data_IF_486402685745
#
_entry.id   IF_486402685745
#
_cell.length_a   1.000
_cell.length_b   1.000
_cell.length_c   1.000
_cell.angle_alpha   90.00
_cell.angle_beta   90.00
_cell.angle_gamma   90.00
#
_symmetry.space_group_name_H-M   'P 1'
#
loop_
_entity.id
_entity.type
_entity.pdbx_description
1 polymer ?
#
# COMPACT_ATOMS: atom_id res chain seq x y z
N UNK A 1 -24.66 31.75 -3.65
CA UNK A 1 -24.20 30.72 -4.48
C UNK A 1 -22.63 30.48 -4.85
N UNK A 2 -22.03 29.72 -4.11
CA UNK A 2 -20.72 29.60 -4.57
C UNK A 2 -20.35 29.77 -5.96
N UNK A 3 -19.08 30.86 -6.39
CA UNK A 3 -18.74 30.63 -7.51
C UNK A 3 -17.77 29.25 -7.45
N UNK A 4 -18.06 27.95 -8.70
CA UNK A 4 -17.37 27.52 -9.03
C UNK A 4 -15.52 27.42 -9.29
N UNK A 5 -14.85 27.38 -9.00
CA UNK A 5 -13.15 27.44 -9.02
C UNK A 5 -12.13 27.14 -10.53
N UNK A 6 -12.97 25.88 -10.18
CA UNK A 6 -12.41 25.16 -11.55
C UNK A 6 -12.99 24.37 -12.00
N UNK A 7 -13.16 23.65 -13.33
CA UNK A 7 -13.79 22.25 -13.48
C UNK A 7 -12.96 21.57 -14.92
N UNK A 8 -12.66 20.33 -14.26
CA UNK A 8 -11.59 19.77 -15.34
C UNK A 8 -12.56 20.01 -16.66
N UNK A 9 -11.16 19.55 -17.58
CA UNK A 9 -11.56 19.30 -19.35
C UNK A 9 -12.51 18.22 -19.49
N UNK A 10 -13.33 18.00 -20.04
CA UNK A 10 -14.54 16.66 -20.24
C UNK A 10 -13.42 15.72 -20.90
N UNK A 11 -12.18 15.65 -21.14
CA UNK A 11 -11.46 14.54 -21.71
C UNK A 11 -10.25 14.09 -20.64
N UNK A 12 -10.46 15.18 -19.33
CA UNK A 12 -9.59 14.25 -18.07
C UNK A 12 -10.52 13.71 -17.36
N UNK A 13 -11.77 13.42 -17.73
CA UNK A 13 -12.87 12.62 -17.17
C UNK A 13 -12.89 11.22 -17.81
N UNK A 14 -12.84 11.25 -19.01
CA UNK A 14 -13.05 10.45 -20.11
C UNK A 14 -12.15 9.03 -19.41
N UNK A 15 -10.85 9.52 -19.34
CA UNK A 15 -9.71 8.75 -18.91
C UNK A 15 -9.55 8.06 -17.68
N UNK A 16 -9.86 9.04 -17.13
CA UNK A 16 -9.79 8.44 -15.31
C UNK A 16 -9.80 6.92 -15.08
N UNK A 17 -9.42 6.99 -13.81
CA UNK A 17 -9.67 5.25 -13.44
C UNK A 17 -11.19 5.54 -12.71
N UNK A 18 -12.09 6.51 -12.17
CA UNK A 18 -12.83 6.44 -11.94
C UNK A 18 -14.31 6.67 -12.78
N UNK A 19 -13.88 7.18 -14.22
CA UNK A 19 -14.99 6.75 -15.13
C UNK A 19 -14.41 5.38 -15.67
N UNK A 20 -13.46 4.55 -15.75
CA UNK A 20 -13.30 2.95 -15.79
C UNK A 20 -14.14 2.19 -14.88
N UNK A 21 -13.70 2.52 -13.67
CA UNK A 21 -14.45 2.05 -12.69
C UNK A 21 -15.53 1.98 -12.72
N UNK A 22 -16.33 3.10 -12.50
CA UNK A 22 -17.85 3.33 -13.17
C UNK A 22 -18.35 2.18 -14.39
N UNK A 23 -17.78 2.56 -15.25
CA UNK A 23 -18.06 1.70 -16.58
C UNK A 23 -18.17 0.22 -16.23
N UNK A 24 -17.27 -0.16 -15.46
CA UNK A 24 -16.79 -1.85 -15.45
C UNK A 24 -17.83 -2.14 -14.09
N UNK A 25 -18.31 -1.48 -13.53
CA UNK A 25 -19.86 -1.62 -12.75
C UNK A 25 -21.03 -1.37 -12.86
N UNK A 26 -21.46 -1.17 -14.49
CA UNK A 26 -22.37 -0.83 -14.93
C UNK A 26 -22.76 0.96 -14.61
N UNK A 27 -22.02 1.73 -14.23
CA UNK A 27 -22.58 3.35 -13.84
C UNK A 27 -22.09 4.26 -15.25
N UNK A 28 -22.90 5.24 -15.07
CA UNK A 28 -22.45 6.33 -15.69
C UNK A 28 -21.10 7.08 -15.06
N UNK A 29 -20.27 7.02 -15.73
CA UNK A 29 -19.51 8.04 -15.16
C UNK A 29 -19.35 9.25 -14.94
N UNK A 30 -20.60 10.11 -15.54
CA UNK A 30 -21.14 11.16 -15.49
C UNK A 30 -21.98 11.52 -14.43
N UNK A 31 -22.61 10.54 -13.49
CA UNK A 31 -23.25 10.16 -12.36
C UNK A 31 -22.30 9.27 -11.08
N UNK A 32 -21.53 10.44 -10.89
CA UNK A 32 -20.80 9.88 -9.74
C UNK A 32 -21.63 9.82 -8.19
N UNK A 33 -22.69 10.38 -8.39
CA UNK A 33 -23.50 10.57 -7.01
C UNK A 33 -24.27 8.72 -7.15
N UNK A 34 -24.78 8.51 -8.12
CA UNK A 34 -25.27 7.23 -8.21
C UNK A 34 -24.66 6.62 -7.51
N UNK A 35 -22.84 6.22 -8.27
CA UNK A 35 -22.17 5.67 -7.99
C UNK A 35 -21.76 5.37 -6.36
N UNK A 36 -21.91 6.46 -5.86
CA UNK A 36 -21.35 6.81 -4.20
C UNK A 36 -22.54 6.61 -3.69
N UNK A 37 -23.52 6.69 -4.02
CA UNK A 37 -24.70 5.84 -3.33
C UNK A 37 -24.69 4.60 -3.16
N UNK A 38 -24.52 3.94 -4.62
CA UNK A 38 -24.21 2.54 -4.52
C UNK A 38 -22.55 2.07 -3.17
N UNK A 39 -21.88 3.01 -3.64
CA UNK A 39 -20.89 2.01 -2.76
C UNK A 39 -20.95 2.49 -1.34
N UNK A 40 -21.97 3.60 -0.25
CA UNK A 40 -22.14 3.31 1.11
C UNK A 40 -23.25 2.33 1.21
N UNK A 41 -24.37 2.49 0.04
CA UNK A 41 -25.52 1.21 0.60
C UNK A 41 -25.28 -0.26 0.23
N UNK A 42 -24.29 -0.12 -0.20
CA UNK A 42 -23.69 -2.40 -0.74
C UNK A 42 -21.98 -1.88 -0.27
N UNK A 43 -21.55 -2.05 0.57
CA UNK A 43 -20.15 -1.75 1.30
C UNK A 43 -19.28 -3.55 0.99
N UNK A 44 -20.76 -4.20 1.02
CA UNK A 44 -19.76 -5.81 0.41
C UNK A 44 -19.70 -5.55 -1.18
N UNK A 45 -20.72 -5.43 -1.91
CA UNK A 45 -20.24 -5.21 -3.57
C UNK A 45 -19.22 -4.13 -3.96
N UNK A 46 -19.59 -3.18 -3.33
CA UNK A 46 -18.52 -2.15 -3.84
C UNK A 46 -16.96 -2.71 -3.25
N UNK A 47 -16.41 -3.43 -2.07
CA UNK A 47 -15.13 -3.36 -1.71
C UNK A 47 -14.90 -4.32 -2.91
N UNK A 48 -15.75 -5.42 -2.75
CA UNK A 48 -15.54 -6.83 -4.15
C UNK A 48 -14.51 -6.15 -5.39
N UNK A 49 -15.58 -5.24 -6.31
CA UNK A 49 -15.16 -4.05 -7.43
C UNK A 49 -14.28 -3.85 -7.17
N UNK A 50 -13.97 -3.31 -5.91
CA UNK A 50 -12.78 -2.50 -5.77
C UNK A 50 -11.17 -3.28 -5.99
N UNK A 51 -11.73 -4.35 -5.40
CA UNK A 51 -10.43 -5.28 -5.31
C UNK A 51 -10.06 -6.04 -7.04
N UNK A 52 -11.28 -5.86 -7.56
CA UNK A 52 -10.69 -6.89 -8.77
C UNK A 52 -10.81 -5.66 -9.81
N UNK A 53 -11.13 -4.32 -9.90
CA UNK A 53 -10.93 -3.48 -10.58
C UNK A 53 -9.51 -3.13 -10.31
N UNK A 54 -8.81 -3.25 -9.19
CA UNK A 54 -7.43 -2.88 -8.97
C UNK A 54 -6.68 -3.96 -9.49
N UNK A 55 -7.40 -5.22 -9.76
CA UNK A 55 -6.73 -6.81 -10.05
C UNK A 55 -5.60 -7.13 -8.72
N UNK A 56 -5.91 -6.51 -7.34
CA UNK A 56 -5.42 -7.32 -6.33
C UNK A 56 -5.17 -8.77 -6.72
N UNK A 57 -3.76 -8.87 -6.20
CA UNK A 57 -3.29 -10.47 -6.21
C UNK A 57 -3.84 -11.09 -4.82
N UNK A 58 -4.74 -12.29 -4.50
CA UNK A 58 -5.00 -13.09 -3.89
C UNK A 58 -5.80 -13.56 -3.86
N UNK A 59 -6.34 -14.12 -2.35
CA UNK A 59 -7.83 -14.40 -2.49
C UNK A 59 -8.38 -13.60 -1.21
N UNK A 60 -9.38 -12.98 -2.20
CA UNK A 60 -10.41 -11.62 -1.28
C UNK A 60 -10.98 -12.94 -0.06
N UNK A 61 -11.43 -14.21 -0.44
CA UNK A 61 -12.31 -15.13 0.23
C UNK A 61 -13.66 -14.39 -0.02
N UNK A 62 -14.71 -15.23 0.85
CA UNK A 62 -16.18 -15.16 0.25
C UNK A 62 -16.54 -13.95 0.88
N UNK A 63 -16.33 -13.57 2.58
CA UNK A 63 -16.86 -11.94 2.36
C UNK A 63 -16.18 -10.29 2.29
N UNK A 64 -16.64 -9.50 1.53
CA UNK A 64 -15.94 -8.60 1.39
C UNK A 64 -15.85 -7.40 2.72
N UNK A 65 -17.44 -7.71 3.11
CA UNK A 65 -17.44 -6.59 4.42
C UNK A 65 -18.07 -7.50 5.30
N UNK A 66 -17.53 -7.21 6.80
CA UNK A 66 -18.64 -7.82 7.67
C UNK A 66 -18.99 -6.51 8.93
N UNK A 67 -20.24 -5.94 8.61
CA UNK A 67 -20.14 -4.89 9.34
C UNK A 67 -20.18 -5.73 11.10
N UNK A 68 -19.91 -4.52 12.32
CA UNK A 68 -20.58 -4.99 13.87
C UNK A 68 -21.54 -3.76 13.93
N UNK A 69 -22.75 -4.75 14.53
CA UNK A 69 -23.89 -3.38 14.92
C UNK A 69 -23.87 -3.07 15.85
N UNK A 70 -22.71 -3.49 16.91
CA UNK A 70 -22.38 -2.56 18.39
C UNK A 70 -21.74 -2.19 18.28
N UNK A 71 -20.84 -2.05 17.64
CA UNK A 71 -19.58 -0.99 17.27
C UNK A 71 -18.99 -1.15 15.99
N UNK A 72 -20.00 -0.20 15.44
CA UNK A 72 -19.47 -0.16 13.68
C UNK A 72 -18.35 0.54 12.70
N UNK A 73 -17.74 1.27 14.00
CA UNK A 73 -16.69 1.78 13.26
C UNK A 73 -15.21 0.99 13.89
N UNK A 74 -15.03 0.41 14.94
CA UNK A 74 -13.89 -0.19 15.50
C UNK A 74 -13.82 -1.64 15.79
N UNK A 75 -14.84 -2.46 15.09
CA UNK A 75 -15.43 -3.79 15.01
C UNK A 75 -15.43 -4.55 13.42
N UNK A 76 -16.05 -3.30 12.51
CA UNK A 76 -16.28 -3.96 11.62
C UNK A 76 -15.05 -4.31 10.70
N UNK A 77 -15.04 -5.31 9.89
CA UNK A 77 -13.96 -6.44 9.42
C UNK A 77 -14.72 -5.96 7.54
N UNK A 78 -13.29 -5.35 6.64
CA UNK A 78 -13.22 -5.73 5.79
C UNK A 78 -12.08 -6.90 5.15
N UNK A 79 -12.75 -7.87 4.20
CA UNK A 79 -12.40 -8.94 3.66
C UNK A 79 -12.01 -9.94 4.78
N UNK A 80 -12.46 -9.96 5.81
CA UNK A 80 -12.29 -11.43 7.23
C UNK A 80 -12.02 -12.47 6.74
N UNK A 81 -12.13 -13.05 5.43
CA UNK A 81 -11.44 -14.45 4.74
C UNK A 81 -10.20 -14.25 3.90
N UNK A 82 -9.88 -12.93 3.47
CA UNK A 82 -8.66 -12.43 2.75
C UNK A 82 -7.56 -12.88 3.37
N UNK A 83 -6.44 -13.80 1.92
CA UNK A 83 -5.42 -13.61 2.22
C UNK A 83 -4.67 -13.12 1.04
N UNK A 84 -3.45 -11.88 1.62
CA UNK A 84 -2.74 -11.49 1.00
C UNK A 84 -1.45 -11.26 0.76
N UNK A 85 -0.19 -10.41 -0.20
CA UNK A 85 0.95 -10.17 0.46
C UNK A 85 1.10 -8.90 -0.13
N UNK A 86 1.44 -7.54 0.59
CA UNK A 86 1.14 -6.29 0.17
C UNK A 86 2.67 -6.27 -1.07
N UNK A 87 3.90 -6.83 -0.34
CA UNK A 87 4.79 -6.89 -1.38
C UNK A 87 4.78 -7.29 -2.51
N UNK A 88 3.91 -8.20 -2.90
CA UNK A 88 3.41 -9.02 -4.41
C UNK A 88 3.09 -8.32 -5.12
N UNK A 89 1.77 -7.73 -4.15
CA UNK A 89 0.64 -6.68 -5.16
C UNK A 89 1.78 -5.07 -5.70
N UNK A 90 2.44 -4.93 -4.78
CA UNK A 90 3.50 -3.79 -5.27
C UNK A 90 4.66 -4.24 -6.23
N UNK A 91 5.05 -5.05 -6.39
CA UNK A 91 6.30 -5.61 -7.03
C UNK A 91 5.00 -6.49 -8.41
N UNK A 92 4.32 -6.12 -8.76
CA UNK A 92 3.66 -7.40 -9.91
C UNK A 92 4.19 -6.33 -11.25
N UNK A 93 4.30 -6.42 -12.43
CA UNK A 93 4.46 -6.21 -13.55
C UNK A 93 5.59 -6.87 -14.08
N UNK A 94 6.15 -6.08 -15.56
CA UNK A 94 6.92 -6.40 -16.16
C UNK A 94 8.63 -6.39 -15.87
N UNK A 95 9.61 -7.17 -15.69
CA UNK A 95 10.77 -7.05 -15.19
C UNK A 95 11.63 -5.58 -15.42
N UNK A 96 11.69 -5.23 -16.95
CA UNK A 96 12.38 -4.34 -17.20
C UNK A 96 11.38 -3.09 -17.21
N UNK A 97 10.31 -2.96 -16.40
CA UNK A 97 9.52 -1.65 -15.89
C UNK A 97 10.38 -0.83 -15.17
N UNK A 98 10.34 0.41 -15.60
CA UNK A 98 10.94 0.76 -13.91
C UNK A 98 10.04 0.98 -13.00
N UNK A 99 10.88 0.50 -11.92
CA UNK A 99 9.76 0.68 -10.64
C UNK A 99 10.12 1.67 -9.59
N UNK A 100 11.72 2.19 -9.92
CA UNK A 100 11.84 3.31 -8.96
C UNK A 100 13.15 4.34 -9.59
N UNK A 101 12.55 5.64 -9.56
CA UNK A 101 13.81 6.63 -9.84
C UNK A 101 13.92 7.67 -8.45
N UNK A 102 15.13 7.38 -7.99
CA UNK A 102 16.06 8.06 -7.21
C UNK A 102 16.81 9.23 -7.70
N UNK A 103 16.40 10.28 -6.56
CA UNK A 103 17.31 11.20 -7.35
C UNK A 103 17.70 12.08 -5.92
N UNK A 104 18.50 12.83 -5.68
CA UNK A 104 19.58 13.46 -4.45
C UNK A 104 19.66 14.86 -4.97
N UNK A 105 20.36 15.75 -3.98
CA UNK A 105 20.57 16.65 -3.54
C UNK A 105 22.12 17.67 -4.49
N UNK A 106 22.97 16.15 -4.55
CA UNK A 106 23.97 16.35 -5.22
C UNK A 106 23.53 15.87 -6.76
N UNK A 107 22.36 15.95 -7.45
CA UNK A 107 22.08 15.74 -8.83
C UNK A 107 22.30 14.64 -9.14
N UNK A 108 22.54 13.14 -8.45
CA UNK A 108 22.74 12.01 -8.61
C UNK A 108 21.59 11.54 -9.04
N UNK A 109 21.04 10.85 -9.99
CA UNK A 109 19.90 10.04 -10.19
C UNK A 109 20.29 8.53 -10.60
N UNK A 110 19.21 7.84 -9.91
CA UNK A 110 19.36 6.28 -10.25
C UNK A 110 17.64 5.44 -10.84
N UNK A 111 17.79 4.77 -11.59
CA UNK A 111 16.97 4.31 -11.89
C UNK A 111 17.04 2.88 -11.83
N UNK A 112 15.35 1.81 -10.88
CA UNK A 112 16.03 0.67 -10.35
C UNK A 112 15.07 -0.03 -11.40
N UNK A 113 15.23 -1.46 -12.04
CA UNK A 113 13.61 -1.71 -12.63
C UNK A 113 13.24 -2.86 -11.48
N UNK A 114 11.79 -3.36 -12.19
CA UNK A 114 10.90 -4.39 -11.16
C UNK A 114 12.00 -5.37 -10.84
N UNK A 115 12.51 -5.91 -11.77
CA UNK A 115 13.75 -7.26 -11.56
C UNK A 115 14.54 -6.97 -10.53
N UNK A 116 15.48 -6.03 -10.52
CA UNK A 116 16.78 -5.55 -9.49
C UNK A 116 15.73 -4.83 -8.06
N UNK A 117 14.50 -4.18 -8.23
CA UNK A 117 13.74 -4.10 -7.30
C UNK A 117 13.47 -5.54 -6.47
N UNK A 118 13.17 -6.78 -6.83
CA UNK A 118 12.77 -7.96 -6.47
C UNK A 118 13.65 -8.49 -5.71
N UNK A 119 14.89 -8.53 -6.62
CA UNK A 119 16.23 -8.97 -6.23
C UNK A 119 16.84 -8.48 -4.95
N UNK A 120 16.66 -7.26 -4.87
CA UNK A 120 17.12 -6.30 -3.67
C UNK A 120 16.35 -7.14 -2.65
N UNK A 121 14.87 -7.15 -2.60
CA UNK A 121 13.67 -7.76 -1.78
C UNK A 121 13.54 -9.00 -1.18
N UNK A 122 14.08 -10.10 -2.17
CA UNK A 122 14.28 -11.61 -1.96
C UNK A 122 15.56 -11.36 -1.14
N UNK A 123 16.73 -11.03 -1.65
CA UNK A 123 17.74 -10.91 -0.56
C UNK A 123 17.36 -10.38 1.03
N UNK A 124 17.11 -9.17 1.07
CA UNK A 124 17.21 -8.95 2.32
C UNK A 124 15.56 -9.55 3.21
N UNK A 125 14.69 -10.15 2.48
CA UNK A 125 13.50 -10.96 2.91
C UNK A 125 14.15 -12.51 3.85
N UNK A 126 15.64 -12.93 2.77
CA UNK A 126 16.33 -14.02 3.15
C UNK A 126 17.21 -14.17 4.03
N UNK A 127 17.65 -12.78 4.68
CA UNK A 127 18.41 -12.02 5.75
C UNK A 127 17.38 -11.90 6.95
N UNK A 128 16.44 -11.20 7.01
CA UNK A 128 15.66 -10.99 7.55
C UNK A 128 14.84 -12.66 8.72
N UNK A 129 14.33 -13.81 7.77
CA UNK A 129 14.54 -14.79 8.01
C UNK A 129 15.45 -15.72 8.54
N UNK A 130 16.68 -15.07 8.37
CA UNK A 130 17.87 -15.79 9.05
C UNK A 130 18.43 -15.20 10.41
N UNK A 131 17.80 -14.03 10.31
CA UNK A 131 17.83 -13.17 11.76
C UNK A 131 16.42 -13.63 12.77
N UNK A 132 15.97 -15.15 12.04
CA UNK A 132 14.56 -14.96 12.84
C UNK A 132 13.34 -14.54 12.66
N UNK A 133 13.27 -13.44 11.81
CA UNK A 133 12.18 -12.68 11.85
C UNK A 133 11.33 -12.95 11.55
N UNK A 134 9.87 -13.67 11.82
CA UNK A 134 8.92 -14.11 11.28
C UNK A 134 7.55 -13.72 11.47
N UNK A 135 6.34 -13.91 10.94
CA UNK A 135 4.97 -13.03 10.65
C UNK A 135 4.26 -12.69 11.81
N UNK A 136 4.18 -11.06 12.03
CA UNK A 136 3.70 -10.69 13.43
C UNK A 136 5.05 -10.31 14.22
N UNK A 137 6.46 -9.88 13.58
CA UNK A 137 7.76 -9.59 15.06
C UNK A 137 7.64 -7.96 13.69
N UNK A 138 8.08 -7.21 14.77
CA UNK A 138 8.32 -5.79 14.02
C UNK A 138 9.46 -5.65 13.98
N UNK A 139 9.88 -5.02 12.36
CA UNK A 139 11.09 -4.69 12.11
C UNK A 139 11.59 -2.77 12.23
N UNK A 140 12.05 -2.55 12.60
CA UNK A 140 12.57 -0.96 12.49
C UNK A 140 13.00 0.00 11.03
N UNK A 141 13.25 0.78 10.92
CA UNK A 141 13.84 1.71 10.01
C UNK A 141 14.45 2.65 10.49
N UNK A 142 15.79 3.71 10.79
CA UNK A 142 15.86 4.75 10.95
C UNK A 142 16.82 5.06 8.99
N UNK A 143 16.03 5.44 8.54
CA UNK A 143 16.52 5.55 7.24
C UNK A 143 15.84 6.95 6.38
N UNK A 144 16.95 7.16 5.53
CA UNK A 144 16.27 8.85 4.65
C UNK A 144 15.66 8.01 3.71
N UNK A 145 14.67 8.56 2.62
CA UNK A 145 13.78 8.79 1.35
C UNK A 145 14.70 8.63 0.15
N UNK A 146 15.79 6.72 0.32
CA UNK A 146 15.78 6.19 -0.89
C UNK A 146 15.42 4.78 -0.88
N UNK A 147 16.14 4.35 -1.83
CA UNK A 147 15.50 3.12 -2.28
C UNK A 147 16.04 1.83 -1.21
N UNK A 148 16.75 1.97 -0.71
CA UNK A 148 16.88 1.12 0.11
C UNK A 148 15.97 0.65 1.60
N UNK A 149 15.41 2.06 1.82
CA UNK A 149 14.28 1.91 2.40
C UNK A 149 12.81 1.47 2.42
N UNK A 150 12.82 1.58 0.68
CA UNK A 150 11.84 1.11 0.05
C UNK A 150 12.06 -0.60 -0.01
N UNK A 151 12.93 -1.12 -0.15
CA UNK A 151 13.86 -2.61 -0.05
C UNK A 151 12.95 -2.90 1.21
N UNK A 152 14.11 -2.49 2.25
CA UNK A 152 13.62 -2.96 3.69
C UNK A 152 11.80 -2.79 4.16
N UNK A 153 11.11 -1.94 3.68
CA UNK A 153 10.14 -1.95 3.87
C UNK A 153 9.20 -3.12 2.89
N UNK A 154 9.74 -3.26 1.74
CA UNK A 154 9.06 -4.80 1.00
C UNK A 154 9.59 -6.32 1.33
N UNK A 155 10.83 -5.80 2.05
CA UNK A 155 11.06 -7.17 2.32
C UNK A 155 10.48 -7.78 3.68
N UNK A 156 10.38 -7.29 4.74
CA UNK A 156 9.78 -7.28 5.92
C UNK A 156 8.17 -7.32 5.75
N UNK A 157 7.28 -7.01 4.54
CA UNK A 157 5.82 -7.24 4.64
C UNK A 157 6.08 -8.39 3.62
N UNK A 158 7.07 -8.48 2.37
CA UNK A 158 7.09 -10.17 1.87
C UNK A 158 7.50 -11.02 3.02
N UNK A 159 7.59 -11.14 4.43
CA UNK A 159 7.97 -12.29 5.64
C UNK A 159 7.08 -11.88 6.57
N UNK A 160 5.72 -11.17 6.31
CA UNK A 160 4.51 -11.20 6.78
C UNK A 160 5.03 -10.34 8.39
N UNK A 161 6.06 -9.74 8.29
CA UNK A 161 6.51 -8.76 9.60
C UNK A 161 5.81 -7.23 9.57
N UNK A 162 5.76 -6.93 10.62
CA UNK A 162 5.63 -5.50 10.69
C UNK A 162 6.42 -4.39 10.58
N UNK A 163 6.41 -3.31 9.57
CA UNK A 163 7.38 -2.41 9.12
C UNK A 163 7.10 -1.28 10.10
N UNK A 164 8.31 -0.46 11.03
CA UNK A 164 8.11 0.35 11.34
C UNK A 164 9.53 1.69 11.28
N UNK A 165 8.94 2.79 10.94
CA UNK A 165 10.17 3.37 10.25
C UNK A 165 9.80 5.52 11.34
N UNK A 166 11.58 5.92 11.47
CA UNK A 166 11.63 6.83 12.00
C UNK A 166 12.32 7.85 10.86
N UNK A 167 12.39 9.13 10.60
CA UNK A 167 13.31 9.86 9.38
C UNK A 167 14.85 10.38 10.85
N UNK A 168 16.05 10.26 10.06
CA UNK A 168 16.80 10.65 10.72
C UNK A 168 17.33 12.01 11.00
N UNK A 169 16.49 12.80 10.76
CA UNK A 169 16.05 13.66 11.69
C UNK A 169 15.53 13.73 13.07
N UNK A 170 15.44 13.08 13.65
CA UNK A 170 14.19 12.61 14.46
C UNK A 170 16.05 12.40 15.54
N UNK A 171 15.91 13.51 16.89
CA UNK A 171 16.66 13.17 17.92
C UNK A 171 16.12 11.75 18.56
N UNK A 172 17.70 10.92 19.07
CA UNK A 172 17.66 9.70 19.59
C UNK A 172 16.31 9.56 20.31
N UNK A 173 16.17 10.25 21.51
CA UNK A 173 15.06 10.64 22.45
C UNK A 173 13.53 9.93 22.05
N UNK A 174 13.29 10.66 20.98
CA UNK A 174 12.26 10.80 19.96
C UNK A 174 11.42 8.90 19.38
N UNK A 175 13.38 8.77 18.75
CA UNK A 175 13.14 7.76 18.11
C UNK A 175 13.02 6.06 19.03
N UNK A 176 13.53 5.83 19.82
CA UNK A 176 13.55 5.43 21.38
C UNK A 176 12.01 5.32 21.87
N UNK A 177 11.36 6.57 21.90
CA UNK A 177 10.10 6.37 22.38
C UNK A 177 9.21 5.72 20.92
N UNK A 178 9.68 6.23 20.03
CA UNK A 178 8.62 5.22 19.03
C UNK A 178 8.80 3.62 18.55
N UNK A 179 10.04 3.41 18.26
CA UNK A 179 10.47 2.13 18.36
C UNK A 179 10.94 1.06 19.60
N UNK A 180 10.78 1.69 20.84
CA UNK A 180 11.23 1.02 21.79
C UNK A 180 9.50 0.68 22.21
N UNK A 181 8.39 1.19 21.65
CA UNK A 181 7.08 0.16 22.44
C UNK A 181 6.56 -0.83 21.58
N UNK A 182 7.24 -0.64 20.59
CA UNK A 182 7.03 -2.13 19.81
C UNK A 182 7.45 -3.28 19.34
N UNK A 183 8.34 -3.49 20.12
CA UNK A 183 9.50 -4.72 20.65
C UNK A 183 10.09 -4.70 19.14
N UNK A 184 10.87 -3.87 18.19
CA UNK A 184 11.25 -3.97 17.15
C UNK A 184 13.11 -5.22 17.38
N UNK A 185 12.53 -6.58 16.58
CA UNK A 185 13.47 -7.32 16.25
C UNK A 185 14.95 -7.05 15.42
N UNK A 186 14.70 -6.68 14.40
CA UNK A 186 15.66 -6.12 13.52
C UNK A 186 15.45 -4.60 13.24
N UNK A 187 16.90 -4.02 13.31
CA UNK A 187 16.93 -2.15 12.79
C UNK A 187 17.40 -2.06 11.75
N UNK A 188 16.93 -1.48 10.65
CA UNK A 188 18.27 -0.80 9.52
C UNK A 188 18.24 0.65 9.56
N UNK A 189 19.24 0.98 9.72
CA UNK A 189 20.11 2.10 10.23
C UNK A 189 21.28 2.57 9.00
N UNK A 190 21.28 3.82 8.30
CA UNK A 190 21.76 4.12 7.61
C UNK A 190 22.57 5.60 7.74
#
# INVERSE_FOLDING_TARGET
>A
MSSVLWTPAPAAFQFSNLARFATANGFSPHDYETMHRWSISDLGAFWRAVWDFAGVTGDPGTRSFLRDDQAPMTRSQFFPDASLNLAENLSRGDDDRVAVIEADESGHFRTVTLCELRGRVARIAHGLRAAGVARGDSVGGILPNRVEGLVALLATLSVGAVWSSCSPDFGAAAIVDRLGQIGVKVLFAT
#
